data_IF_699952553640
#
_entry.id   IF_699952553640
#
_cell.length_a   1.000
_cell.length_b   1.000
_cell.length_c   1.000
_cell.angle_alpha   90.00
_cell.angle_beta   90.00
_cell.angle_gamma   90.00
#
_symmetry.space_group_name_H-M   'P 1'
#
loop_
_entity.id
_entity.type
_entity.pdbx_description
1 polymer ?
#
# COMPACT_ATOMS: atom_id res chain seq x y z
N UNK A 1 3.60 -42.58 24.37
CA UNK A 1 3.45 -42.96 25.91
C UNK A 1 3.13 -40.87 26.00
N UNK A 2 1.92 -40.62 26.27
CA UNK A 2 1.28 -39.70 26.50
C UNK A 2 0.81 -39.69 27.96
N UNK A 3 1.50 -39.25 29.27
CA UNK A 3 0.56 -39.06 30.24
C UNK A 3 -0.40 -37.96 30.31
N UNK A 4 -1.59 -39.10 30.26
CA UNK A 4 -2.96 -38.59 30.53
C UNK A 4 -3.50 -38.05 32.43
N UNK A 5 -3.72 -37.01 32.62
CA UNK A 5 -4.39 -36.15 33.49
C UNK A 5 -5.61 -35.26 33.46
N UNK A 6 -6.68 -35.80 34.21
CA UNK A 6 -7.85 -35.23 34.45
C UNK A 6 -8.51 -34.03 35.06
N UNK A 7 -9.15 -33.16 33.97
CA UNK A 7 -9.79 -31.94 34.99
C UNK A 7 -10.29 -32.58 36.03
N UNK A 8 -10.67 -31.31 37.59
CA UNK A 8 -11.13 -31.51 38.46
C UNK A 8 -11.75 -30.24 38.33
N UNK A 9 -13.27 -30.10 38.25
CA UNK A 9 -14.30 -29.15 38.89
C UNK A 9 -13.97 -28.38 39.67
N UNK A 10 -14.51 -26.96 39.77
CA UNK A 10 -14.60 -26.39 41.03
C UNK A 10 -15.79 -25.45 41.14
N UNK A 11 -16.13 -25.84 42.37
CA UNK A 11 -17.87 -25.97 42.66
C UNK A 11 -17.31 -25.08 44.32
N UNK A 12 -17.58 -24.36 44.82
CA UNK A 12 -17.82 -22.96 45.57
C UNK A 12 -17.85 -23.67 47.42
N UNK A 13 -16.63 -23.34 47.99
CA UNK A 13 -16.85 -23.21 49.46
C UNK A 13 -16.62 -22.33 49.85
N UNK A 14 -17.93 -22.58 51.11
CA UNK A 14 -18.48 -21.42 51.99
C UNK A 14 -17.59 -21.17 53.08
N UNK A 15 -18.33 -19.91 53.25
CA UNK A 15 -17.79 -19.50 54.18
C UNK A 15 -18.09 -20.11 55.58
N UNK A 16 -16.37 -20.70 56.29
CA UNK A 16 -17.09 -21.00 58.01
C UNK A 16 -15.57 -20.97 58.52
N UNK A 17 -14.75 -20.30 58.99
CA UNK A 17 -13.72 -20.45 59.97
C UNK A 17 -13.81 -19.12 60.91
N UNK A 18 -14.22 -19.63 62.03
CA UNK A 18 -13.74 -18.66 63.11
C UNK A 18 -12.73 -19.58 63.81
N UNK A 19 -11.35 -18.70 64.05
CA UNK A 19 -10.58 -19.48 64.45
C UNK A 19 -10.14 -19.13 65.99
N UNK A 20 -10.53 -20.37 66.76
CA UNK A 20 -10.58 -20.23 68.20
C UNK A 20 -8.96 -19.55 68.77
N UNK A 21 -8.83 -18.50 69.10
CA UNK A 21 -7.71 -17.97 69.90
C UNK A 21 -7.51 -18.52 71.61
N UNK A 22 -6.90 -19.83 72.09
CA UNK A 22 -6.49 -19.96 72.99
C UNK A 22 -4.85 -19.90 73.82
N UNK A 23 -5.32 -18.80 74.33
CA UNK A 23 -3.66 -18.22 74.52
C UNK A 23 -3.94 -18.89 76.46
N UNK A 24 -2.47 -19.73 76.68
CA UNK A 24 -2.53 -20.13 77.96
C UNK A 24 -1.33 -19.65 78.59
N UNK A 25 -1.91 -18.61 80.25
CA UNK A 25 -1.74 -17.74 80.85
C UNK A 25 -0.52 -18.58 81.95
N UNK A 26 0.52 -18.52 82.08
CA UNK A 26 1.46 -18.73 83.33
C UNK A 26 1.84 -17.19 83.83
N UNK A 27 2.17 -17.32 84.65
CA UNK A 27 2.47 -15.59 85.39
C UNK A 27 4.78 -16.12 86.11
N UNK A 28 5.42 -15.45 85.14
CA UNK A 28 6.62 -14.71 85.63
C UNK A 28 6.72 -13.72 85.48
N UNK A 29 6.96 -12.93 86.30
CA UNK A 29 7.86 -11.82 86.40
C UNK A 29 9.33 -11.75 86.39
N UNK A 30 9.77 -11.16 85.64
CA UNK A 30 11.02 -10.55 85.00
C UNK A 30 11.27 -9.77 84.35
N UNK A 31 11.76 -8.66 84.49
CA UNK A 31 12.63 -7.74 83.84
C UNK A 31 12.53 -7.53 82.29
N UNK A 32 11.88 -6.26 82.38
CA UNK A 32 12.25 -4.65 81.27
C UNK A 32 13.41 -5.24 80.75
N UNK A 33 12.86 -4.99 79.12
CA UNK A 33 13.47 -4.10 78.22
C UNK A 33 12.63 -3.92 76.92
N UNK A 34 12.96 -3.14 75.95
CA UNK A 34 12.10 -2.75 74.63
C UNK A 34 10.44 -2.77 75.10
N UNK A 35 9.91 -1.19 74.77
CA UNK A 35 9.05 -0.89 74.73
C UNK A 35 8.10 -1.22 74.07
N UNK A 36 7.21 -2.74 74.12
CA UNK A 36 6.14 -3.53 73.86
C UNK A 36 4.76 -3.34 74.34
N UNK A 37 3.71 -2.56 73.50
CA UNK A 37 2.44 -2.71 74.26
C UNK A 37 2.06 -3.63 74.99
N UNK A 38 1.42 -3.62 76.00
CA UNK A 38 0.96 -5.02 76.78
C UNK A 38 0.23 -5.84 76.09
N UNK A 39 -0.65 -7.02 76.48
CA UNK A 39 -1.19 -7.33 75.60
C UNK A 39 -2.90 -7.27 75.04
N UNK A 40 -3.51 -6.34 76.36
CA UNK A 40 -4.40 -5.13 75.94
C UNK A 40 -4.34 -4.28 75.53
N UNK A 41 -2.98 -3.70 75.43
CA UNK A 41 -3.33 -2.08 74.81
C UNK A 41 -2.43 -3.01 72.97
N UNK A 42 -1.84 -3.57 73.11
CA UNK A 42 -1.94 -4.30 71.35
C UNK A 42 -3.32 -4.90 71.33
N UNK A 43 -4.08 -5.23 71.67
CA UNK A 43 -5.40 -5.91 71.30
C UNK A 43 -6.59 -4.47 70.75
N UNK A 44 -6.03 -3.37 72.06
CA UNK A 44 -6.92 -2.16 71.52
C UNK A 44 -6.58 -1.79 70.75
N UNK A 45 -5.43 -1.45 70.05
CA UNK A 45 -4.20 -0.89 68.69
C UNK A 45 -5.18 -1.91 67.65
N UNK A 46 -4.85 -3.42 67.88
CA UNK A 46 -5.66 -4.31 66.43
C UNK A 46 -6.77 -3.81 66.43
N UNK A 47 -8.04 -3.83 67.45
CA UNK A 47 -9.32 -3.10 67.35
C UNK A 47 -9.60 -2.06 66.20
N UNK A 48 -8.84 -1.14 67.48
CA UNK A 48 -8.88 0.21 66.47
C UNK A 48 -8.80 0.33 65.19
N UNK A 49 -7.79 -0.46 64.37
CA UNK A 49 -6.91 -0.92 63.13
C UNK A 49 -7.58 -1.35 62.64
N UNK A 50 -8.70 -2.78 63.01
CA UNK A 50 -9.60 -3.15 62.68
C UNK A 50 -10.47 -2.15 62.22
N UNK A 51 -11.36 -1.84 62.55
CA UNK A 51 -12.61 -0.53 62.19
C UNK A 51 -11.90 0.79 61.64
N UNK A 52 -10.66 0.80 61.38
CA UNK A 52 -10.41 2.15 60.93
C UNK A 52 -10.27 1.30 59.10
N UNK A 53 -9.64 0.15 59.01
CA UNK A 53 -9.57 -1.02 57.99
C UNK A 53 -11.56 -1.07 57.27
N UNK A 54 -11.77 -1.29 58.26
CA UNK A 54 -13.35 -1.70 57.97
C UNK A 54 -14.33 -0.16 57.28
N UNK A 55 -14.03 1.20 58.13
CA UNK A 55 -14.13 2.67 57.32
C UNK A 55 -13.82 2.67 56.08
N UNK A 56 -12.64 2.70 56.11
CA UNK A 56 -11.47 1.89 54.57
C UNK A 56 -12.40 1.29 53.73
N UNK A 57 -13.00 0.04 54.09
CA UNK A 57 -13.12 -0.55 52.98
C UNK A 57 -14.57 -0.29 52.79
N UNK A 58 -15.58 0.54 53.42
CA UNK A 58 -16.52 0.89 53.02
C UNK A 58 -16.81 2.20 52.70
N UNK A 59 -16.05 3.07 52.71
CA UNK A 59 -15.66 4.09 51.77
C UNK A 59 -15.13 3.78 50.46
N UNK A 60 -14.16 2.44 50.08
CA UNK A 60 -13.70 2.03 48.76
C UNK A 60 -14.78 1.07 48.38
N UNK A 61 -15.65 0.53 48.70
CA UNK A 61 -16.80 0.03 48.73
C UNK A 61 -18.20 1.04 47.47
N UNK A 62 -18.19 2.13 48.21
CA UNK A 62 -18.98 3.36 47.64
C UNK A 62 -18.40 3.85 46.39
N UNK A 63 -17.29 4.17 47.13
CA UNK A 63 -16.27 4.77 45.52
C UNK A 63 -16.46 3.95 44.35
N UNK A 64 -16.01 2.24 44.41
CA UNK A 64 -16.65 1.80 43.49
C UNK A 64 -17.86 1.60 42.84
N UNK A 65 -18.45 1.83 43.92
CA UNK A 65 -20.38 1.84 43.39
C UNK A 65 -20.69 2.91 42.32
N UNK A 66 -19.93 4.07 42.53
CA UNK A 66 -19.92 4.99 42.44
C UNK A 66 -19.20 5.42 40.95
N UNK A 67 -18.20 4.35 41.06
CA UNK A 67 -16.96 4.67 39.52
C UNK A 67 -18.61 3.53 38.53
N UNK A 68 -18.58 2.08 39.19
CA UNK A 68 -19.47 1.37 38.26
C UNK A 68 -20.94 2.30 37.75
N UNK A 69 -21.50 3.05 38.72
CA UNK A 69 -22.78 3.82 38.22
C UNK A 69 -22.23 4.59 37.15
N UNK A 70 -21.24 5.66 37.39
CA UNK A 70 -20.63 6.58 36.44
C UNK A 70 -19.92 5.99 34.86
N UNK A 71 -19.49 4.51 35.06
CA UNK A 71 -19.30 3.81 33.55
C UNK A 71 -20.48 3.19 33.36
N UNK A 72 -22.24 3.21 33.59
CA UNK A 72 -22.75 2.85 33.13
C UNK A 72 -23.79 3.89 32.32
N UNK A 73 -23.52 4.82 33.20
CA UNK A 73 -24.13 6.20 32.76
C UNK A 73 -23.35 6.65 31.72
N UNK A 74 -22.28 6.68 31.51
CA UNK A 74 -21.56 7.37 30.21
C UNK A 74 -21.67 6.21 28.87
N UNK A 75 -22.16 4.74 29.11
CA UNK A 75 -22.30 3.58 28.37
C UNK A 75 -23.32 3.98 27.88
N UNK A 76 -24.57 4.01 28.53
CA UNK A 76 -25.93 4.97 28.12
C UNK A 76 -25.83 6.34 27.80
N UNK A 77 -25.26 7.36 27.92
CA UNK A 77 -25.23 8.63 27.36
C UNK A 77 -24.38 8.18 25.50
N UNK A 78 -23.37 7.45 25.38
CA UNK A 78 -22.68 6.93 24.28
C UNK A 78 -23.95 6.21 23.92
N UNK A 79 -24.40 5.25 23.90
CA UNK A 79 -25.85 4.84 23.28
C UNK A 79 -26.94 5.86 22.82
N UNK A 80 -27.17 6.65 23.18
CA UNK A 80 -27.93 7.94 23.35
C UNK A 80 -27.54 8.81 22.32
N UNK A 81 -26.19 9.13 22.44
CA UNK A 81 -25.36 9.91 21.41
C UNK A 81 -25.14 9.19 19.86
N UNK A 82 -25.07 7.88 19.84
CA UNK A 82 -25.14 6.83 19.08
C UNK A 82 -26.22 6.87 18.01
N UNK A 83 -26.98 6.60 19.22
CA UNK A 83 -28.65 6.44 18.51
C UNK A 83 -29.44 8.73 17.60
N UNK A 84 -28.68 9.20 18.39
CA UNK A 84 -29.24 10.78 17.47
C UNK A 84 -27.93 10.80 16.41
N UNK A 85 -26.94 10.44 16.74
CA UNK A 85 -26.10 10.64 15.47
C UNK A 85 -26.52 9.62 14.36
N UNK A 86 -27.06 8.50 14.71
CA UNK A 86 -27.78 7.54 13.64
C UNK A 86 -28.88 7.97 12.81
N UNK A 87 -29.86 8.89 13.85
CA UNK A 87 -31.55 9.35 13.58
C UNK A 87 -30.64 10.57 12.51
N UNK A 88 -30.01 11.99 13.20
CA UNK A 88 -29.12 12.85 11.99
C UNK A 88 -28.26 11.99 10.97
N UNK A 89 -27.78 11.13 10.78
CA UNK A 89 -27.42 10.49 9.73
C UNK A 89 -28.09 9.31 8.75
N UNK A 90 -29.49 8.76 9.35
CA UNK A 90 -30.70 8.46 8.51
C UNK A 90 -31.39 9.84 7.60
N UNK A 91 -31.22 11.17 8.22
CA UNK A 91 -32.07 12.15 7.87
C UNK A 91 -31.10 12.84 6.36
N UNK A 92 -29.96 12.29 6.37
CA UNK A 92 -28.85 13.29 5.68
C UNK A 92 -28.20 12.26 4.72
N UNK A 93 -28.75 10.54 4.72
CA UNK A 93 -28.47 9.24 3.65
C UNK A 93 -28.92 9.69 2.09
N UNK A 94 -30.11 10.24 2.10
CA UNK A 94 -30.20 9.93 0.94
C UNK A 94 -29.45 11.25 0.12
N UNK A 95 -29.09 12.46 1.06
CA UNK A 95 -29.08 13.74 0.38
C UNK A 95 -27.07 13.15 -0.06
N UNK A 96 -26.82 12.70 1.18
CA UNK A 96 -25.34 12.16 1.14
C UNK A 96 -25.02 11.15 -0.55
N UNK A 97 -26.05 10.13 -0.41
CA UNK A 97 -26.25 9.35 -1.70
C UNK A 97 -26.18 10.44 -3.09
N UNK A 98 -26.92 11.17 -3.16
CA UNK A 98 -27.71 11.99 -4.13
C UNK A 98 -26.29 13.02 -4.58
N UNK A 99 -25.35 13.02 -3.70
CA UNK A 99 -24.53 14.11 -4.13
C UNK A 99 -23.25 13.27 -3.95
N UNK A 100 -23.15 12.35 -3.52
CA UNK A 100 -22.19 11.12 -4.27
C UNK A 100 -21.78 10.24 -5.28
N UNK A 101 -23.46 10.33 -5.54
CA UNK A 101 -23.44 9.62 -7.36
C UNK A 101 -23.24 10.60 -8.29
N UNK A 102 -23.67 12.06 -7.55
CA UNK A 102 -23.62 12.98 -8.98
C UNK A 102 -22.30 13.72 -9.37
N UNK A 103 -21.44 13.48 -7.97
CA UNK A 103 -20.29 13.65 -8.11
C UNK A 103 -18.83 12.55 -8.63
N UNK A 104 -19.65 11.42 -8.29
CA UNK A 104 -19.18 10.27 -9.52
C UNK A 104 -19.32 10.07 -10.58
N UNK A 105 -20.66 10.26 -11.04
CA UNK A 105 -20.70 10.79 -12.67
C UNK A 105 -19.92 12.18 -12.84
N UNK A 106 -19.71 12.99 -12.20
CA UNK A 106 -18.61 14.09 -13.11
C UNK A 106 -17.31 13.61 -12.76
N UNK A 107 -16.88 12.51 -12.04
CA UNK A 107 -15.34 12.02 -11.88
C UNK A 107 -15.75 11.40 -13.03
N UNK A 108 -16.61 10.50 -13.51
CA UNK A 108 -16.29 9.23 -14.57
C UNK A 108 -16.01 10.06 -15.81
N UNK A 109 -17.04 11.26 -15.90
CA UNK A 109 -16.93 12.19 -17.20
C UNK A 109 -15.45 12.80 -17.27
N UNK A 110 -15.11 13.53 -16.36
CA UNK A 110 -13.67 13.63 -16.14
C UNK A 110 -12.61 12.79 -16.80
N UNK A 111 -12.75 11.28 -16.13
CA UNK A 111 -11.85 10.18 -16.36
C UNK A 111 -11.97 9.83 -17.69
N UNK A 112 -13.08 9.50 -18.86
CA UNK A 112 -12.84 9.39 -20.01
C UNK A 112 -12.33 10.90 -20.62
N UNK A 113 -12.97 12.28 -20.27
CA UNK A 113 -12.19 13.80 -20.72
C UNK A 113 -10.84 13.03 -20.51
N UNK A 114 -10.25 12.94 -19.54
CA UNK A 114 -8.36 13.04 -19.73
C UNK A 114 -7.95 11.32 -20.51
N UNK A 115 -8.59 10.41 -20.34
CA UNK A 115 -8.24 8.93 -21.27
C UNK A 115 -8.74 9.36 -22.86
N UNK A 116 -9.27 10.33 -23.15
CA UNK A 116 -9.33 10.68 -24.69
C UNK A 116 -8.29 11.69 -24.88
N UNK A 117 -7.94 12.38 -23.95
CA UNK A 117 -6.58 13.06 -24.30
C UNK A 117 -5.62 12.66 -24.59
N UNK A 118 -5.04 11.69 -23.33
CA UNK A 118 -4.41 10.69 -23.23
C UNK A 118 -3.86 9.59 -24.45
N UNK A 119 -4.93 9.36 -24.95
CA UNK A 119 -5.49 8.81 -26.61
C UNK A 119 -4.81 9.12 -27.60
N UNK A 120 -5.18 10.50 -27.69
CA UNK A 120 -4.82 11.82 -28.99
C UNK A 120 -3.65 12.01 -28.47
N UNK A 121 -3.28 12.37 -27.19
CA UNK A 121 -1.16 12.95 -27.11
C UNK A 121 -0.78 11.66 -27.47
N UNK A 122 -1.06 10.27 -27.31
CA UNK A 122 -0.15 9.18 -27.76
C UNK A 122 -0.29 8.64 -28.96
N UNK A 123 -1.44 8.90 -29.89
CA UNK A 123 -1.42 9.16 -31.36
C UNK A 123 -0.35 10.08 -31.90
N UNK A 124 -0.71 11.36 -31.51
CA UNK A 124 0.35 12.14 -32.38
C UNK A 124 1.92 11.95 -32.01
N UNK A 125 2.06 11.39 -30.77
CA UNK A 125 3.70 10.91 -30.29
C UNK A 125 4.03 9.68 -31.38
N UNK A 126 3.06 8.75 -31.56
CA UNK A 126 3.23 7.61 -32.68
C UNK A 126 3.10 7.76 -33.74
N UNK A 127 2.72 9.23 -34.55
CA UNK A 127 2.70 9.86 -35.63
C UNK A 127 4.11 10.20 -35.78
N UNK A 128 4.62 11.00 -35.06
CA UNK A 128 5.99 11.42 -34.80
C UNK A 128 6.41 10.81 -34.84
N UNK A 129 6.53 9.46 -34.27
CA UNK A 129 8.02 8.45 -34.07
C UNK A 129 7.79 7.47 -35.42
N UNK A 130 6.71 7.50 -36.16
CA UNK A 130 6.32 7.29 -37.73
C UNK A 130 7.52 7.51 -38.73
N UNK A 131 6.87 9.28 -38.73
CA UNK A 131 7.53 10.24 -39.62
C UNK A 131 9.02 10.03 -39.34
N UNK A 132 9.55 10.14 -37.96
CA UNK A 132 11.12 10.17 -37.83
C UNK A 132 11.87 8.92 -38.39
N UNK A 133 10.56 7.51 -38.46
CA UNK A 133 10.90 5.89 -39.14
C UNK A 133 11.59 6.46 -40.30
N UNK A 134 10.23 6.66 -40.89
CA UNK A 134 10.37 7.39 -42.65
C UNK A 134 11.11 8.48 -42.95
N UNK A 135 11.71 9.15 -42.23
CA UNK A 135 13.31 10.06 -42.29
C UNK A 135 14.07 9.83 -42.15
N UNK A 136 13.96 8.98 -41.41
CA UNK A 136 15.50 7.78 -41.38
C UNK A 136 15.66 6.93 -42.71
N UNK A 137 14.54 6.21 -42.27
CA UNK A 137 15.24 5.12 -43.95
C UNK A 137 15.33 6.17 -45.14
N UNK A 138 15.00 7.03 -45.61
CA UNK A 138 14.73 8.04 -46.79
C UNK A 138 16.41 8.49 -46.63
N UNK A 139 16.65 8.94 -45.83
CA UNK A 139 17.56 9.34 -45.32
C UNK A 139 19.19 8.14 -45.87
N UNK A 140 18.40 7.09 -45.40
CA UNK A 140 19.85 5.92 -45.39
C UNK A 140 19.57 5.16 -46.91
N UNK A 141 18.25 5.09 -47.82
CA UNK A 141 17.95 4.74 -49.19
C UNK A 141 18.77 6.00 -49.96
N UNK A 142 18.40 7.81 -49.50
CA UNK A 142 19.52 8.69 -50.56
C UNK A 142 20.81 8.43 -50.12
N UNK A 143 21.25 8.20 -49.07
CA UNK A 143 23.55 7.97 -48.78
C UNK A 143 23.23 6.57 -49.46
N UNK A 144 22.70 5.50 -49.65
CA UNK A 144 23.09 3.99 -50.31
C UNK A 144 23.11 4.77 -51.86
N UNK A 145 22.04 5.00 -52.60
CA UNK A 145 21.60 5.55 -53.80
C UNK A 145 22.75 6.72 -53.99
N UNK A 146 23.61 7.55 -53.74
CA UNK A 146 23.93 8.63 -53.88
C UNK A 146 25.87 7.88 -53.59
N UNK A 147 26.13 7.32 -53.11
CA UNK A 147 27.18 6.09 -53.13
C UNK A 147 27.51 5.35 -54.06
N UNK A 148 26.52 5.21 -54.79
CA UNK A 148 26.22 4.40 -56.23
C UNK A 148 26.04 5.28 -57.81
N UNK A 149 25.79 6.73 -57.12
CA UNK A 149 25.63 8.02 -58.70
C UNK A 149 27.16 7.47 -59.41
N UNK A 150 28.56 7.80 -58.27
CA UNK A 150 29.77 8.16 -59.26
C UNK A 150 30.45 6.56 -59.82
N UNK A 151 30.35 5.35 -59.04
CA UNK A 151 30.21 4.41 -59.87
C UNK A 151 29.70 4.36 -61.21
N UNK A 152 28.38 4.33 -61.34
CA UNK A 152 27.20 3.85 -62.06
C UNK A 152 27.59 5.12 -63.59
N UNK A 153 27.34 6.31 -63.30
CA UNK A 153 28.41 7.15 -64.32
C UNK A 153 29.68 7.16 -64.59
N UNK A 154 30.24 6.68 -63.92
CA UNK A 154 32.04 6.34 -64.15
C UNK A 154 31.69 4.74 -64.79
N UNK A 155 30.96 4.04 -64.91
CA UNK A 155 30.51 2.45 -65.80
C UNK A 155 29.79 3.26 -67.20
N UNK A 156 28.35 3.93 -66.66
CA UNK A 156 28.09 4.96 -68.10
C UNK A 156 28.55 5.09 -68.97
N UNK A 157 29.79 6.33 -68.64
CA UNK A 157 30.43 6.59 -69.65
C UNK A 157 31.49 6.47 -70.36
N UNK A 158 31.80 4.75 -69.37
CA UNK A 158 32.78 3.70 -69.98
C UNK A 158 31.57 3.08 -71.00
N UNK A 159 30.52 2.49 -71.17
CA UNK A 159 30.12 1.53 -71.79
C UNK A 159 29.50 2.92 -72.95
N UNK A 160 29.36 3.88 -72.98
CA UNK A 160 29.27 4.61 -73.74
C UNK A 160 30.38 5.06 -74.79
N UNK A 161 31.30 5.58 -74.19
CA UNK A 161 32.92 5.46 -74.56
C UNK A 161 33.29 4.11 -75.35
N UNK A 162 32.86 2.77 -75.11
CA UNK A 162 32.93 1.54 -75.84
C UNK A 162 31.79 1.68 -77.20
N UNK A 163 30.54 2.14 -76.84
CA UNK A 163 29.75 1.64 -77.49
C UNK A 163 30.31 2.84 -78.82
N UNK A 164 30.70 4.17 -78.62
CA UNK A 164 30.95 5.00 -79.30
C UNK A 164 32.61 4.47 -80.78
N UNK A 165 33.05 3.35 -79.73
CA UNK A 165 34.36 2.97 -80.40
C UNK A 165 33.99 2.11 -81.35
N UNK A 166 33.06 1.18 -80.39
CA UNK A 166 32.65 0.19 -81.31
C UNK A 166 31.76 0.55 -83.02
N UNK A 167 30.90 1.46 -82.66
CA UNK A 167 29.78 2.04 -83.79
C UNK A 167 31.00 2.69 -84.95
N UNK A 168 32.40 3.22 -84.38
CA UNK A 168 32.75 3.74 -85.39
C UNK A 168 34.06 2.40 -85.79
N UNK A 169 34.39 1.65 -85.40
CA UNK A 169 34.92 0.47 -86.02
C UNK A 169 34.16 -0.27 -86.96
N UNK A 170 32.97 -0.19 -86.35
CA UNK A 170 31.27 -0.83 -87.11
C UNK A 170 31.78 0.30 -88.75
N UNK A 171 31.61 1.03 -87.85
CA UNK A 171 31.20 2.22 -89.57
C UNK A 171 32.81 2.38 -90.53
N UNK A 172 33.94 1.78 -89.83
CA UNK A 172 34.91 1.32 -90.60
C UNK A 172 35.20 0.26 -91.28
N UNK A 173 34.49 -1.02 -91.10
CA UNK A 173 34.76 -2.17 -91.43
C UNK A 173 33.64 -2.18 -92.67
N UNK A 174 32.57 -1.87 -92.43
CA UNK A 174 31.70 -1.99 -93.65
C UNK A 174 32.64 -1.22 -95.36
N UNK A 175 33.48 -0.46 -94.94
CA UNK A 175 34.23 0.47 -96.32
C UNK A 175 35.18 -0.88 -96.84
N UNK A 176 35.02 -2.47 -96.56
CA UNK A 176 36.13 -2.90 -97.26
C UNK A 176 35.06 -4.90 -97.66
N UNK A 177 35.81 -5.45 -98.81
CA UNK A 177 35.15 -6.33 -98.68
C UNK A 177 35.78 -7.87 -98.51
N UNK A 178 35.04 -8.87 -98.33
CA UNK A 178 35.30 -10.31 -98.24
C UNK A 178 35.63 -11.49 -97.11
N UNK A 179 37.21 -10.63 -96.56
CA UNK A 179 37.79 -11.23 -95.15
C UNK A 179 36.95 -10.57 -94.23
N UNK A 180 36.37 -9.18 -94.74
CA UNK A 180 35.64 -7.93 -93.69
C UNK A 180 34.23 -8.47 -93.22
N UNK A 181 33.53 -10.00 -94.08
CA UNK A 181 32.27 -10.43 -93.34
C UNK A 181 32.53 -10.77 -91.70
N UNK A 182 33.45 -11.52 -91.45
CA UNK A 182 33.42 -12.57 -90.17
C UNK A 182 34.09 -11.22 -89.19
N UNK A 183 34.76 -10.17 -89.59
CA UNK A 183 35.30 -9.17 -88.86
C UNK A 183 34.29 -8.05 -88.53
N UNK A 184 33.12 -8.38 -90.17
CA UNK A 184 32.25 -7.45 -89.66
C UNK A 184 31.03 -7.53 -88.86
N UNK A 185 30.99 -9.05 -88.62
CA UNK A 185 29.38 -9.50 -87.73
C UNK A 185 30.34 -9.72 -86.40
N UNK A 186 31.45 -10.32 -86.10
CA UNK A 186 31.96 -9.60 -84.84
C UNK A 186 31.86 -8.43 -84.25
N UNK A 187 32.50 -7.18 -85.23
CA UNK A 187 31.67 -5.91 -85.13
C UNK A 187 30.87 -5.30 -84.43
N UNK A 188 29.75 -5.94 -85.28
CA UNK A 188 28.49 -5.86 -84.88
C UNK A 188 27.47 -6.12 -83.60
N UNK A 189 27.97 -7.78 -83.44
CA UNK A 189 27.53 -8.38 -82.21
C UNK A 189 27.81 -7.79 -81.31
N UNK A 190 29.52 -7.39 -81.17
CA UNK A 190 30.57 -6.40 -80.17
C UNK A 190 29.64 -4.96 -79.75
N UNK A 191 29.07 -4.55 -80.73
CA UNK A 191 28.64 -2.67 -81.00
C UNK A 191 27.17 -2.72 -80.95
N UNK A 192 26.76 -4.36 -80.85
CA UNK A 192 24.96 -4.55 -80.47
C UNK A 192 24.72 -4.83 -79.14
N UNK A 193 26.29 -6.05 -78.56
CA UNK A 193 26.21 -5.88 -76.79
C UNK A 193 26.82 -4.99 -75.94
N UNK A 194 27.44 -3.57 -76.18
CA UNK A 194 27.89 -2.39 -76.17
C UNK A 194 26.99 -1.47 -76.22
N UNK A 195 25.78 -1.48 -77.14
CA UNK A 195 24.71 -0.66 -77.19
C UNK A 195 23.85 -1.12 -75.88
N UNK A 196 23.58 -2.49 -75.96
CA UNK A 196 22.57 -3.06 -74.44
C UNK A 196 23.24 -3.00 -73.37
N UNK A 197 24.36 -3.14 -73.51
CA UNK A 197 25.08 -2.56 -72.65
C UNK A 197 25.25 -0.82 -71.93
N UNK A 198 25.19 -0.20 -72.46
CA UNK A 198 25.07 1.33 -72.34
C UNK A 198 23.81 1.69 -72.17
N UNK A 199 23.07 1.12 -72.85
CA UNK A 199 21.09 1.14 -72.39
C UNK A 199 21.32 0.67 -70.87
N UNK A 200 21.49 -0.53 -70.62
CA UNK A 200 21.09 -0.68 -68.96
C UNK A 200 22.32 -0.06 -68.32
N UNK A 201 22.86 0.20 -68.13
CA UNK A 201 24.24 1.24 -67.42
C UNK A 201 23.23 2.65 -67.39
N UNK A 202 22.41 3.36 -68.41
CA UNK A 202 21.75 4.71 -68.42
C UNK A 202 20.43 4.36 -67.90
N UNK A 203 20.03 3.18 -67.95
CA UNK A 203 18.71 3.14 -67.41
C UNK A 203 18.23 2.70 -65.95
N UNK A 204 20.13 1.91 -65.30
CA UNK A 204 20.20 1.64 -63.60
C UNK A 204 20.19 3.31 -62.85
N UNK A 205 21.34 4.41 -63.95
CA UNK A 205 21.48 5.60 -63.39
C UNK A 205 20.05 6.59 -63.65
N UNK A 206 19.87 6.29 -64.09
CA UNK A 206 18.56 7.04 -64.31
C UNK A 206 17.35 6.17 -62.85
N UNK A 207 17.06 5.29 -62.93
CA UNK A 207 16.47 5.10 -61.73
C UNK A 207 16.98 5.32 -60.45
N UNK A 208 18.25 5.60 -60.33
CA UNK A 208 18.95 5.78 -59.26
C UNK A 208 19.03 7.15 -58.71
N UNK A 209 18.87 8.02 -59.73
CA UNK A 209 18.67 9.32 -59.43
C UNK A 209 16.97 9.38 -59.64
N UNK A 210 16.22 8.88 -59.80
CA UNK A 210 14.48 8.84 -59.26
C UNK A 210 14.41 8.40 -57.84
N UNK A 211 15.43 7.82 -57.83
CA UNK A 211 15.15 6.89 -56.10
C UNK A 211 15.35 8.58 -55.01
N UNK A 212 16.81 9.00 -55.54
CA UNK A 212 17.40 10.18 -55.08
C UNK A 212 16.72 11.09 -54.63
N UNK A 213 16.07 11.80 -55.96
CA UNK A 213 14.96 12.55 -55.73
C UNK A 213 13.76 12.44 -55.14
N UNK A 214 13.33 11.34 -54.94
CA UNK A 214 11.92 10.76 -54.02
C UNK A 214 12.19 10.60 -52.70
N UNK A 215 13.42 10.15 -52.71
CA UNK A 215 14.27 10.07 -50.87
C UNK A 215 14.38 11.84 -50.16
N UNK A 216 14.58 12.21 -51.12
CA UNK A 216 14.73 13.98 -50.99
C UNK A 216 13.60 14.42 -50.70
N UNK A 217 12.65 14.35 -51.55
CA UNK A 217 11.24 14.86 -51.78
C UNK A 217 10.44 14.22 -50.25
N UNK A 218 10.44 12.78 -49.79
CA UNK A 218 10.31 12.26 -48.53
C UNK A 218 10.89 13.01 -47.80
N UNK A 219 12.07 12.60 -47.21
CA UNK A 219 12.97 13.70 -46.23
C UNK A 219 12.17 14.80 -45.93
N UNK A 220 11.82 15.83 -46.70
CA UNK A 220 11.45 17.10 -46.79
C UNK A 220 10.32 17.44 -46.64
N UNK A 221 9.55 16.56 -46.78
CA UNK A 221 7.78 16.38 -46.74
C UNK A 221 7.71 16.14 -45.28
N UNK A 222 8.03 15.02 -44.75
CA UNK A 222 8.43 14.13 -43.24
C UNK A 222 8.54 15.08 -42.53
N UNK A 223 9.87 15.97 -42.50
CA UNK A 223 10.51 17.00 -41.66
C UNK A 223 9.41 18.17 -41.20
N UNK A 224 8.86 18.50 -42.45
CA UNK A 224 8.34 19.72 -42.11
C UNK A 224 6.59 18.79 -41.52
N UNK A 225 5.99 17.91 -41.55
CA UNK A 225 5.30 17.06 -41.07
C UNK A 225 5.91 17.02 -39.51
N UNK A 226 7.12 16.55 -39.48
CA UNK A 226 7.38 16.19 -37.88
C UNK A 226 7.19 18.08 -37.37
N UNK A 227 7.79 18.86 -37.73
CA UNK A 227 7.89 20.02 -37.02
C UNK A 227 6.41 20.37 -36.95
N UNK A 228 5.46 20.28 -37.51
CA UNK A 228 4.11 20.80 -37.36
C UNK A 228 3.19 19.99 -36.40
N UNK A 229 3.36 18.36 -36.32
CA UNK A 229 3.35 17.62 -35.69
C UNK A 229 3.34 18.00 -33.83
N UNK A 230 5.10 18.31 -33.81
CA UNK A 230 5.58 18.55 -32.63
C UNK A 230 4.79 19.33 -32.29
N UNK A 231 4.43 20.82 -33.12
CA UNK A 231 3.85 22.30 -32.36
C UNK A 231 2.41 22.07 -32.02
N UNK A 232 1.75 21.16 -32.39
CA UNK A 232 0.99 20.37 -32.44
C UNK A 232 0.42 19.78 -31.16
N UNK A 233 1.43 19.35 -31.02
CA UNK A 233 1.83 18.59 -29.57
C UNK A 233 1.69 19.16 -28.27
N UNK A 234 3.18 20.93 -28.41
CA UNK A 234 3.07 21.58 -27.53
C UNK A 234 2.15 22.57 -27.42
N UNK A 235 0.95 22.56 -28.32
CA UNK A 235 -0.31 22.89 -28.02
C UNK A 235 -0.84 22.60 -27.46
N UNK A 236 -1.11 21.06 -27.42
CA UNK A 236 -2.58 20.49 -26.51
C UNK A 236 -1.73 20.03 -25.55
N UNK A 237 -0.38 19.60 -24.67
CA UNK A 237 -0.09 19.63 -23.77
C UNK A 237 -0.84 20.36 -22.49
N UNK A 238 -1.65 21.62 -22.68
CA UNK A 238 -2.19 22.43 -21.52
C UNK A 238 -3.26 21.82 -21.53
N UNK A 239 -4.25 21.69 -22.75
CA UNK A 239 -5.62 20.75 -22.71
C UNK A 239 -5.32 19.46 -21.74
N UNK A 240 -4.09 18.89 -22.38
CA UNK A 240 -3.94 17.38 -22.00
C UNK A 240 -3.84 17.69 -20.11
N UNK A 241 -3.08 18.86 -19.63
CA UNK A 241 -2.89 18.77 -18.09
C UNK A 241 -3.94 19.19 -17.26
N UNK A 242 -4.63 20.15 -18.19
CA UNK A 242 -6.43 20.77 -17.63
C UNK A 242 -7.30 19.62 -17.51
N UNK A 243 -7.10 18.10 -18.37
CA UNK A 243 -8.18 17.11 -18.32
C UNK A 243 -7.53 16.52 -16.92
N UNK A 244 -6.27 16.08 -16.52
CA UNK A 244 -5.86 15.59 -15.62
C UNK A 244 -5.90 16.23 -14.23
N UNK A 245 -5.96 17.57 -14.39
CA UNK A 245 -5.81 18.32 -12.97
C UNK A 245 -7.46 18.24 -12.77
N UNK A 246 -8.52 18.19 -13.66
CA UNK A 246 -9.69 18.47 -13.77
C UNK A 246 -10.51 16.44 -12.80
N UNK A 247 -9.66 15.68 -13.70
CA UNK A 247 -9.76 14.23 -13.01
C UNK A 247 -9.11 14.21 -11.58
N UNK A 248 -7.95 14.61 -11.35
CA UNK A 248 -7.55 14.48 -9.67
C UNK A 248 -8.74 15.29 -9.06
N UNK A 249 -9.23 16.39 -9.14
CA UNK A 249 -9.95 17.25 -7.93
C UNK A 249 -11.43 16.75 -8.50
N UNK A 250 -11.67 16.11 -9.32
CA UNK A 250 -12.90 14.97 -9.11
C UNK A 250 -12.71 13.85 -8.30
N UNK A 251 -11.69 13.26 -8.39
CA UNK A 251 -11.20 11.84 -7.98
C UNK A 251 -11.14 12.26 -6.16
N UNK A 252 -10.46 13.38 -5.81
CA UNK A 252 -10.68 13.63 -4.83
C UNK A 252 -11.91 14.00 -3.85
N UNK A 253 -12.70 14.97 -4.67
CA UNK A 253 -14.15 15.25 -4.62
C UNK A 253 -14.97 14.11 -4.23
N UNK A 254 -15.33 12.68 -5.23
CA UNK A 254 -15.96 11.92 -5.16
C UNK A 254 -15.47 11.02 -4.26
N UNK A 255 -14.52 10.70 -3.29
CA UNK A 255 -13.94 9.82 -2.57
C UNK A 255 -14.22 10.50 -1.43
N UNK A 256 -14.03 11.83 -1.36
CA UNK A 256 -14.72 12.83 -0.27
C UNK A 256 -16.50 12.79 0.20
N UNK A 257 -16.77 12.36 -0.65
CA UNK A 257 -17.98 12.25 -0.85
C UNK A 257 -19.06 10.78 -0.58
N UNK A 258 -17.88 9.92 -1.02
CA UNK A 258 -18.60 8.48 -0.57
C UNK A 258 -17.71 8.00 0.93
N UNK A 259 -16.69 8.86 1.19
CA UNK A 259 -16.97 8.50 2.65
C UNK A 259 -17.96 9.46 3.72
N UNK A 260 -17.75 10.04 3.15
CA UNK A 260 -18.93 10.95 4.17
C UNK A 260 -20.59 9.86 4.20
N UNK A 261 -20.71 9.33 2.93
CA UNK A 261 -21.77 8.50 2.75
C UNK A 261 -21.39 7.12 3.61
N UNK A 262 -19.76 6.93 3.38
CA UNK A 262 -20.20 5.24 4.27
C UNK A 262 -19.74 5.54 5.25
N UNK A 263 -19.45 6.86 6.08
CA UNK A 263 -19.92 6.83 7.53
C UNK A 263 -21.10 7.04 8.03
N UNK A 264 -22.11 7.22 7.20
CA UNK A 264 -23.79 7.10 7.34
C UNK A 264 -24.32 5.94 7.11
N UNK A 265 -23.42 4.99 6.48
CA UNK A 265 -23.92 3.53 6.27
C UNK A 265 -23.61 2.88 7.32
N UNK A 266 -22.20 2.83 7.75
CA UNK A 266 -21.35 2.29 8.71
C UNK A 266 -22.24 2.27 10.26
N UNK A 267 -22.83 3.58 10.59
CA UNK A 267 -23.59 4.35 11.57
C UNK A 267 -24.90 3.80 11.53
N UNK A 268 -25.32 3.60 10.40
CA UNK A 268 -26.86 3.02 10.74
C UNK A 268 -26.85 1.63 10.05
N UNK A 269 -25.31 0.72 10.34
CA UNK A 269 -25.61 -1.00 10.30
C UNK A 269 -25.64 -1.31 8.53
N UNK A 270 -26.09 -0.55 7.95
CA UNK A 270 -26.33 -0.92 6.52
C UNK A 270 -24.93 -1.41 5.73
N UNK A 271 -23.47 -1.27 6.51
CA UNK A 271 -22.38 -1.42 5.61
C UNK A 271 -21.41 -1.77 7.30
N UNK A 272 -20.79 -2.83 6.41
CA UNK A 272 -19.46 -2.80 7.33
C UNK A 272 -18.19 -2.37 6.99
N UNK A 273 -17.00 -1.44 7.40
CA UNK A 273 -15.75 -1.30 6.50
C UNK A 273 -14.80 -2.25 6.47
N UNK A 274 -14.45 -2.51 5.11
CA UNK A 274 -13.64 -3.61 5.05
C UNK A 274 -12.21 -3.23 5.87
N UNK A 275 -11.41 -2.19 5.90
CA UNK A 275 -10.26 -1.46 5.96
C UNK A 275 -10.65 -1.54 7.62
N UNK A 276 -11.44 -1.55 7.91
CA UNK A 276 -10.95 -1.27 9.65
C UNK A 276 -11.75 -2.17 10.73
N UNK A 277 -12.81 -3.37 9.87
CA UNK A 277 -13.18 -4.13 10.14
C UNK A 277 -12.84 -5.46 9.86
N UNK A 278 -12.58 -5.91 8.42
CA UNK A 278 -12.52 -6.71 7.80
C UNK A 278 -11.22 -7.02 7.28
N UNK A 279 -10.04 -6.30 6.68
CA UNK A 279 -8.84 -6.66 6.71
C UNK A 279 -8.31 -6.71 7.70
N UNK A 280 -8.49 -6.12 8.94
CA UNK A 280 -7.61 -6.68 10.49
C UNK A 280 -7.11 -7.70 10.66
N UNK A 281 -9.11 -8.65 10.19
CA UNK A 281 -9.12 -10.53 10.60
C UNK A 281 -8.61 -11.02 9.56
N UNK A 282 -8.30 -10.41 8.11
CA UNK A 282 -7.86 -11.30 7.18
C UNK A 282 -5.86 -11.28 7.23
N UNK A 283 -6.01 -10.29 7.80
CA UNK A 283 -4.12 -10.10 7.64
C UNK A 283 -3.40 -10.69 9.13
N UNK A 284 -4.12 -11.02 10.14
CA UNK A 284 -3.53 -11.74 11.00
C UNK A 284 -4.65 -13.10 11.27
N UNK A 285 -5.79 -13.47 10.78
CA UNK A 285 -5.59 -14.99 10.75
C UNK A 285 -5.76 -15.62 9.27
N UNK A 286 -5.73 -14.93 8.33
CA UNK A 286 -5.63 -15.78 7.25
C UNK A 286 -3.94 -15.72 6.24
N UNK A 287 -3.67 -14.23 6.21
CA UNK A 287 -3.10 -13.91 5.54
C UNK A 287 -1.14 -14.86 5.41
N UNK A 288 -0.92 -15.19 6.88
CA UNK A 288 0.48 -16.19 7.33
C UNK A 288 -0.18 -17.69 6.14
N UNK A 289 -1.15 -18.18 5.82
CA UNK A 289 -0.99 -19.01 4.98
C UNK A 289 -1.67 -18.49 3.15
N UNK A 290 -2.65 -17.63 3.20
CA UNK A 290 -3.04 -17.18 1.47
C UNK A 290 -2.53 -16.07 2.03
N UNK A 291 -1.56 -16.00 0.92
CA UNK A 291 -0.46 -14.32 1.05
C UNK A 291 -0.18 -14.95 -0.35
N UNK A 292 0.51 -13.87 -1.29
CA UNK A 292 0.93 -14.02 -3.03
C UNK A 292 2.27 -15.28 -2.46
N UNK A 293 3.08 -15.04 -1.92
CA UNK A 293 4.20 -16.30 -1.63
C UNK A 293 3.49 -17.77 -1.42
N UNK A 294 3.06 -17.88 -0.14
CA UNK A 294 2.14 -18.77 0.30
C UNK A 294 0.57 -18.64 0.22
N UNK A 295 0.40 -19.26 -1.26
CA UNK A 295 -0.63 -19.31 -1.49
C UNK A 295 -1.75 -20.74 -1.52
N UNK A 296 -2.10 -21.39 0.03
CA UNK A 296 -2.43 -23.05 0.45
C UNK A 296 -3.50 -22.72 -0.17
N UNK A 297 -4.34 -23.89 -0.80
CA UNK A 297 -5.74 -24.15 -1.81
C UNK A 297 -5.78 -23.07 -2.20
N UNK A 298 -4.66 -22.48 -3.37
CA UNK A 298 -4.25 -21.57 -4.63
C UNK A 298 -5.26 -20.10 -4.18
N UNK A 299 -5.50 -19.95 -2.60
CA UNK A 299 -5.94 -18.54 -2.34
C UNK A 299 -5.44 -18.21 -2.04
N UNK A 300 -5.44 -16.56 -1.98
CA UNK A 300 -4.66 -15.05 -1.71
C UNK A 300 -5.55 -13.91 -1.17
N UNK A 301 -5.04 -13.46 -0.18
CA UNK A 301 -5.59 -12.64 0.78
C UNK A 301 -4.94 -11.32 0.98
N UNK A 302 -3.96 -11.19 0.25
CA UNK A 302 -3.03 -9.98 0.13
C UNK A 302 -3.96 -8.53 0.11
N UNK A 303 -4.46 -8.48 -0.73
CA UNK A 303 -5.80 -7.56 -0.92
C UNK A 303 -6.69 -8.00 -1.44
N UNK A 304 -7.64 -6.73 -1.55
CA UNK A 304 -9.53 -6.64 -1.73
C UNK A 304 -9.51 -7.44 -3.08
N UNK A 305 -9.12 -7.22 -4.24
CA UNK A 305 -8.83 -7.80 -5.56
C UNK A 305 -8.16 -9.05 -5.58
N UNK A 306 -7.25 -9.60 -4.80
CA UNK A 306 -6.84 -11.02 -5.05
C UNK A 306 -7.84 -11.84 -4.22
N UNK A 307 -8.56 -11.69 -2.77
CA UNK A 307 -9.43 -12.45 -2.79
C UNK A 307 -10.78 -12.67 -3.12
N UNK A 308 -11.33 -11.35 -4.22
CA UNK A 308 -12.30 -11.89 -5.24
C UNK A 308 -12.23 -13.15 -5.95
N UNK A 309 -10.83 -13.06 -6.42
CA UNK A 309 -10.49 -14.19 -7.02
C UNK A 309 -10.76 -15.48 -7.11
N UNK A 310 -10.99 -15.72 -5.47
CA UNK A 310 -10.88 -16.76 -4.84
C UNK A 310 -9.87 -17.62 -5.12
N UNK A 311 -10.11 -19.35 -4.63
CA UNK A 311 -8.58 -20.32 -4.95
C UNK A 311 -9.64 -21.49 -5.62
N UNK A 312 -8.85 -22.72 -5.30
CA UNK A 312 -9.21 -23.18 -5.27
C UNK A 312 -10.43 -24.29 -5.98
N UNK A 313 -10.94 -23.77 -4.47
CA UNK A 313 -12.48 -24.26 -4.29
C UNK A 313 -13.27 -23.45 -4.90
N UNK A 314 -12.77 -22.37 -5.42
CA UNK A 314 -13.45 -21.14 -6.46
C UNK A 314 -13.96 -19.92 -5.39
N UNK A 315 -14.65 -19.31 -5.71
CA UNK A 315 -15.16 -17.83 -4.87
C UNK A 315 -14.90 -18.16 -3.62
N UNK A 316 -14.26 -17.26 -3.01
CA UNK A 316 -13.79 -16.86 -1.86
C UNK A 316 -15.50 -16.89 -0.78
N UNK A 317 -16.03 -15.76 -1.33
CA UNK A 317 -17.41 -15.20 -0.88
C UNK A 317 -18.20 -14.78 -2.39
N UNK A 318 -19.87 -14.87 -2.31
CA UNK A 318 -20.84 -14.38 -2.90
C UNK A 318 -21.11 -13.34 -2.25
N UNK A 319 -20.92 -11.78 -2.75
CA UNK A 319 -21.54 -10.60 -2.13
C UNK A 319 -23.05 -10.73 -2.03
N UNK A 320 -23.46 -10.25 -0.92
CA UNK A 320 -25.11 -10.41 -0.74
C UNK A 320 -25.17 -12.03 0.18
N UNK A 321 -24.45 -12.77 -0.09
CA UNK A 321 -24.56 -13.76 0.60
C UNK A 321 -23.83 -14.64 1.20
N UNK A 322 -23.65 -14.43 2.68
CA UNK A 322 -22.88 -15.01 3.59
C UNK A 322 -22.80 -16.21 3.57
N UNK A 323 -24.22 -16.76 3.95
CA UNK A 323 -24.66 -18.50 4.27
C UNK A 323 -23.95 -19.53 2.73
N UNK A 324 -24.11 -19.05 1.86
CA UNK A 324 -23.83 -19.79 0.60
C UNK A 324 -22.09 -19.94 0.01
N UNK A 325 -21.15 -18.69 1.14
CA UNK A 325 -20.19 -18.45 0.73
C UNK A 325 -18.57 -19.73 1.18
N UNK A 326 -18.10 -20.06 0.19
CA UNK A 326 -17.04 -20.96 1.47
C UNK A 326 -16.01 -20.82 1.86
N UNK A 327 -15.82 -19.16 1.67
CA UNK A 327 -15.20 -18.56 3.15
C UNK A 327 -16.31 -18.74 4.87
N UNK A 328 -17.22 -18.54 4.12
CA UNK A 328 -18.47 -18.62 5.88
C UNK A 328 -18.37 -20.01 6.44
N UNK A 329 -18.62 -21.15 5.05
CA UNK A 329 -18.45 -22.46 5.89
C UNK A 329 -17.18 -22.81 6.47
N UNK A 330 -16.06 -22.84 6.14
CA UNK A 330 -14.89 -22.95 6.94
C UNK A 330 -14.25 -22.42 7.83
N UNK A 331 -15.19 -21.39 8.18
CA UNK A 331 -14.34 -20.44 9.39
C UNK A 331 -15.19 -20.62 10.53
N UNK A 332 -16.75 -21.30 10.37
CA UNK A 332 -17.96 -21.63 10.97
C UNK A 332 -17.89 -22.82 11.48
N UNK A 333 -16.88 -24.03 10.61
CA UNK A 333 -17.30 -25.72 10.90
C UNK A 333 -15.64 -25.41 12.06
N UNK A 334 -14.58 -24.33 12.04
CA UNK A 334 -13.29 -24.28 12.63
C UNK A 334 -12.19 -25.10 11.66
N UNK A 335 -12.64 -25.39 10.67
CA UNK A 335 -11.93 -25.96 9.11
C UNK A 335 -10.60 -24.83 9.33
N UNK A 336 -10.90 -23.69 9.17
CA UNK A 336 -10.19 -22.09 8.62
C UNK A 336 -10.04 -21.34 10.09
N UNK A 337 -9.26 -21.04 10.23
CA UNK A 337 -7.65 -21.24 9.79
C UNK A 337 -7.30 -22.72 10.36
N UNK A 338 -6.36 -23.17 9.53
CA UNK A 338 -6.09 -24.61 9.70
C UNK A 338 -4.50 -24.61 10.87
N UNK A 339 -4.38 -25.65 11.79
CA UNK A 339 -3.12 -25.04 12.56
C UNK A 339 -3.18 -24.19 13.56
N UNK A 340 -4.59 -23.24 13.61
CA UNK A 340 -4.22 -22.21 15.01
C UNK A 340 -5.74 -21.96 15.36
N UNK A 341 -5.87 -21.53 16.22
CA UNK A 341 -6.88 -21.36 16.92
C UNK A 341 -8.17 -20.63 15.86
N UNK A 342 -9.39 -20.70 16.15
CA UNK A 342 -10.43 -20.44 14.90
C UNK A 342 -10.89 -19.26 15.70
N UNK A 343 -11.59 -18.56 14.29
CA UNK A 343 -12.33 -17.36 14.27
C UNK A 343 -12.68 -17.21 15.61
N UNK A 344 -13.18 -15.78 16.60
CA UNK A 344 -14.20 -15.94 17.71
C UNK A 344 -15.78 -15.48 16.39
N UNK A 345 -16.90 -15.93 17.92
CA UNK A 345 -18.17 -16.05 17.12
C UNK A 345 -18.53 -14.33 16.60
N UNK A 346 -17.69 -13.24 17.45
CA UNK A 346 -17.75 -12.48 16.62
C UNK A 346 -17.14 -11.66 15.24
N UNK A 347 -16.18 -12.34 15.24
CA UNK A 347 -15.40 -12.06 13.73
C UNK A 347 -16.39 -12.69 12.47
N UNK A 348 -16.43 -13.80 12.95
CA UNK A 348 -17.44 -14.50 12.39
C UNK A 348 -18.92 -14.01 12.12
N UNK A 349 -19.48 -13.34 13.02
CA UNK A 349 -20.85 -12.39 12.51
C UNK A 349 -20.52 -11.11 11.69
N UNK A 350 -18.97 -10.62 12.38
CA UNK A 350 -18.68 -9.37 11.50
C UNK A 350 -18.32 -9.88 9.99
N UNK A 351 -17.90 -11.15 9.74
CA UNK A 351 -17.42 -11.30 8.04
C UNK A 351 -18.85 -11.40 7.10
N UNK A 352 -19.56 -12.27 7.78
CA UNK A 352 -20.92 -12.44 7.29
C UNK A 352 -21.88 -10.93 6.92
N UNK A 353 -21.55 -10.22 8.53
CA UNK A 353 -22.41 -8.94 8.00
C UNK A 353 -21.74 -8.28 7.09
N UNK A 354 -20.59 -8.10 6.78
CA UNK A 354 -20.03 -7.54 5.67
C UNK A 354 -20.25 -8.40 3.83
N UNK A 355 -20.26 -9.01 3.76
CA UNK A 355 -20.78 -10.19 2.83
C UNK A 355 -22.31 -10.08 2.70
N UNK A 356 -22.86 -9.93 3.56
CA UNK A 356 -24.40 -10.04 3.58
C UNK A 356 -24.84 -8.47 2.75
N UNK A 357 -23.82 -7.20 3.83
CA UNK A 357 -24.19 -5.43 3.42
C UNK A 357 -23.38 -5.54 1.76
N UNK A 358 -22.76 -6.53 1.16
CA UNK A 358 -22.35 -6.16 -0.30
C UNK A 358 -21.00 -6.81 -0.27
N UNK A 359 -19.88 -6.88 0.59
CA UNK A 359 -18.66 -6.94 1.00
C UNK A 359 -17.90 -5.75 -0.15
N UNK A 360 -18.53 -4.83 0.34
CA UNK A 360 -17.79 -3.90 -0.33
C UNK A 360 -16.45 -3.14 0.29
N UNK A 361 -15.36 -3.06 -0.75
CA UNK A 361 -14.18 -2.20 0.35
C UNK A 361 -14.46 -0.74 0.34
N UNK A 362 -13.93 0.26 1.07
CA UNK A 362 -14.23 1.37 1.81
C UNK A 362 -13.58 2.23 0.07
N UNK A 363 -14.47 3.40 -0.04
CA UNK A 363 -14.32 4.73 -0.68
C UNK A 363 -12.39 4.97 -0.34
N UNK A 364 -11.69 5.44 -1.59
CA UNK A 364 -10.52 5.90 -1.67
C UNK A 364 -9.38 4.71 -1.47
N UNK A 365 -9.63 3.21 -1.08
CA UNK A 365 -8.95 2.48 -0.71
C UNK A 365 -8.52 1.21 -2.12
N UNK A 366 -7.51 1.55 -2.88
CA UNK A 366 -6.88 0.80 -3.88
C UNK A 366 -7.46 -0.21 -3.91
N UNK A 367 -8.14 -1.39 -5.15
CA UNK A 367 -8.71 -2.76 -4.85
C UNK A 367 -7.39 -4.05 -4.47
N UNK A 368 -6.08 -3.06 -5.71
CA UNK A 368 -4.82 -3.94 -4.87
C UNK A 368 -3.97 -3.45 -4.15
N UNK A 369 -4.41 -2.67 -3.22
CA UNK A 369 -3.34 -2.13 -2.30
C UNK A 369 -3.60 -3.44 -0.89
N UNK A 370 -2.33 -3.52 -0.45
CA UNK A 370 -2.20 -5.27 0.33
C UNK A 370 -2.74 -4.26 1.72
N UNK A 371 -3.35 -5.48 2.41
CA UNK A 371 -3.89 -5.25 3.66
C UNK A 371 -3.41 -4.84 4.60
N UNK A 372 -1.84 -4.68 4.64
CA UNK A 372 -1.36 -4.21 6.14
C UNK A 372 -1.40 -2.37 5.63
N UNK A 373 -1.70 -1.94 4.98
CA UNK A 373 -1.69 -0.51 4.06
C UNK A 373 -2.47 0.03 4.29
N UNK A 374 -3.87 -0.47 4.49
CA UNK A 374 -5.17 -0.26 4.49
C UNK A 374 -5.43 -0.41 6.10
N UNK A 375 -4.61 -1.55 6.97
CA UNK A 375 -5.39 -1.32 8.07
C UNK A 375 -4.97 -0.73 9.09
N UNK A 376 -6.20 -0.25 9.90
CA UNK A 376 -5.46 0.75 10.55
C UNK A 376 -4.93 0.57 11.74
N UNK A 377 -4.45 1.49 12.22
CA UNK A 377 -3.34 1.20 13.51
C UNK A 377 -3.98 0.76 14.59
N UNK A 378 -3.64 -0.08 15.42
CA UNK A 378 -4.35 -0.92 16.27
C UNK A 378 -3.99 0.40 17.53
N UNK A 379 -4.86 0.75 18.24
CA UNK A 379 -4.16 1.08 19.13
C UNK A 379 -3.37 0.79 20.51
N UNK A 380 -2.43 1.21 21.26
CA UNK A 380 -1.57 0.14 21.43
C UNK A 380 -2.42 0.28 23.40
N UNK A 381 -2.48 -0.98 23.82
CA UNK A 381 -3.08 -1.13 25.52
C UNK A 381 -2.09 -0.02 26.30
N UNK A 382 -2.84 0.18 27.58
CA UNK A 382 -2.38 1.18 28.15
C UNK A 382 -1.59 -0.10 28.78
N UNK A 383 -0.42 0.24 29.44
CA UNK A 383 0.06 -0.11 30.29
C UNK A 383 -0.07 -0.24 31.95
N UNK A 384 0.02 -1.82 32.42
CA UNK A 384 -0.35 -2.10 34.01
C UNK A 384 -0.18 -0.98 34.64
N UNK A 385 -1.10 -0.66 35.42
CA UNK A 385 -0.75 0.51 36.78
C UNK A 385 0.72 0.00 37.46
N UNK A 386 1.07 -1.42 37.64
CA UNK A 386 2.07 -1.87 38.37
C UNK A 386 2.28 -3.31 37.67
N UNK A 387 3.22 -3.40 37.74
CA UNK A 387 3.66 -4.77 36.85
C UNK A 387 3.84 -5.96 37.60
N UNK A 388 3.48 -7.15 37.80
CA UNK A 388 3.24 -7.81 38.78
C UNK A 388 4.98 -8.79 38.40
N UNK A 389 5.60 -8.52 37.72
CA UNK A 389 6.82 -9.24 37.04
C UNK A 389 7.80 -8.16 36.76
N UNK A 390 9.74 -8.14 36.67
CA UNK A 390 10.23 -7.38 36.34
C UNK A 390 9.68 -7.34 34.70
N UNK A 391 9.69 -6.11 33.93
CA UNK A 391 10.17 -5.44 32.41
C UNK A 391 11.42 -5.86 32.11
N UNK A 392 11.80 -6.31 30.88
CA UNK A 392 13.16 -6.16 30.82
C UNK A 392 13.51 -4.28 30.35
N UNK A 393 14.32 -3.80 30.75
CA UNK A 393 14.47 -2.53 29.96
C UNK A 393 15.68 -3.00 28.94
N UNK A 394 15.14 -2.67 27.98
CA UNK A 394 16.00 -2.53 26.84
C UNK A 394 16.45 -1.68 25.76
N UNK A 395 16.19 -0.41 26.46
CA UNK A 395 16.65 0.83 25.93
C UNK A 395 16.54 1.79 26.97
N UNK A 396 17.82 2.89 27.34
CA UNK A 396 17.61 4.38 27.99
C UNK A 396 18.61 5.29 27.17
N UNK A 397 18.08 6.08 27.89
CA UNK A 397 18.58 7.69 26.86
C UNK A 397 18.52 8.96 28.06
N UNK A 398 19.76 9.35 28.25
CA UNK A 398 19.48 11.06 29.04
C UNK A 398 19.24 11.85 27.91
N UNK A 399 18.46 12.66 28.33
CA UNK A 399 18.26 14.32 27.21
C UNK A 399 19.46 14.87 27.45
N UNK A 400 19.68 15.93 26.51
CA UNK A 400 21.01 16.39 26.00
C UNK A 400 21.36 17.46 27.12
N UNK A 401 20.38 17.90 28.40
CA UNK A 401 20.71 18.42 28.95
C UNK A 401 20.88 17.49 30.52
N UNK A 402 20.80 16.60 30.50
CA UNK A 402 20.70 15.52 31.95
C UNK A 402 20.23 15.61 32.86
N UNK A 403 19.06 16.28 32.37
CA UNK A 403 17.84 16.63 33.44
C UNK A 403 17.03 15.61 33.33
N UNK A 404 17.08 14.92 32.26
CA UNK A 404 15.72 13.68 32.20
C UNK A 404 16.66 12.26 31.98
N UNK A 405 16.19 11.15 32.36
CA UNK A 405 16.63 9.73 31.95
C UNK A 405 15.25 9.35 31.36
N UNK A 406 15.10 8.71 29.97
CA UNK A 406 14.28 7.60 29.37
C UNK A 406 14.48 6.46 29.85
N UNK A 407 13.87 5.63 30.14
CA UNK A 407 13.44 4.17 30.00
C UNK A 407 12.56 3.73 29.31
N UNK A 408 12.84 2.25 28.46
CA UNK A 408 11.96 1.66 28.20
C UNK A 408 10.80 0.81 29.27
N UNK A 409 9.70 0.85 28.60
CA UNK A 409 8.49 -0.05 29.47
C UNK A 409 7.76 -1.42 28.43
N UNK A 410 7.20 -1.44 28.72
CA UNK A 410 6.17 -2.50 28.41
C UNK A 410 4.97 -1.63 27.52
N UNK A 411 4.69 -1.08 26.34
CA UNK A 411 4.10 -0.84 26.16
C UNK A 411 4.03 0.82 26.29
N UNK A 412 5.72 1.46 26.73
CA UNK A 412 5.42 2.52 27.14
C UNK A 412 6.64 3.11 27.63
N UNK A 413 7.26 4.28 27.46
CA UNK A 413 8.38 4.81 27.91
C UNK A 413 8.36 5.51 29.46
N UNK A 414 9.61 5.51 30.15
CA UNK A 414 9.19 5.78 31.46
C UNK A 414 10.27 7.05 31.59
N UNK A 415 10.39 8.41 31.95
CA UNK A 415 10.50 9.82 32.50
C UNK A 415 10.91 9.67 33.55
N UNK A 416 12.51 9.19 33.81
CA UNK A 416 12.83 10.00 35.53
C UNK A 416 13.73 11.21 35.92
N UNK A 417 13.82 11.92 36.75
CA UNK A 417 14.37 12.55 37.40
C UNK A 417 15.79 12.11 37.36
N UNK A 418 16.97 11.70 36.84
CA UNK A 418 18.33 11.46 37.20
C UNK A 418 18.51 11.65 38.51
N UNK A 419 18.39 13.00 39.22
CA UNK A 419 19.11 13.69 40.41
C UNK A 419 18.71 12.57 41.73
N UNK A 420 17.04 12.32 41.80
CA UNK A 420 16.81 11.37 42.83
C UNK A 420 15.81 10.40 42.50
N UNK A 421 15.94 9.33 41.28
CA UNK A 421 15.46 8.84 40.61
C UNK A 421 14.30 8.81 40.51
N UNK A 422 13.35 9.97 41.01
CA UNK A 422 11.76 10.01 40.96
C UNK A 422 11.42 9.74 40.04
N UNK A 423 10.19 9.11 39.43
CA UNK A 423 9.37 8.76 38.28
C UNK A 423 8.88 10.45 38.14
N UNK A 424 8.99 10.87 36.56
CA UNK A 424 8.40 11.93 36.27
C UNK A 424 7.49 11.93 35.32
N UNK A 425 7.07 10.76 34.14
CA UNK A 425 5.96 10.60 34.04
C UNK A 425 5.89 9.08 33.15
N UNK A 426 4.98 8.78 32.83
CA UNK A 426 4.63 7.56 31.93
C UNK A 426 4.07 8.16 30.40
N UNK A 427 4.88 7.81 29.45
CA UNK A 427 4.76 8.06 28.06
C UNK A 427 3.90 6.71 27.67
N UNK A 428 2.64 6.61 27.31
CA UNK A 428 1.55 5.47 26.34
C UNK A 428 1.52 5.67 25.25
N UNK A 429 0.98 4.72 24.16
CA UNK A 429 0.85 4.29 23.12
C UNK A 429 2.09 4.04 22.33
N UNK A 430 2.81 3.10 22.91
CA UNK A 430 4.16 2.53 22.43
C UNK A 430 3.50 1.06 22.20
N UNK A 431 4.45 0.69 21.08
CA UNK A 431 4.20 -0.74 21.00
C UNK A 431 4.81 -1.70 21.94
N UNK A 432 4.76 -2.76 22.37
CA UNK A 432 4.64 -3.92 22.90
C UNK A 432 6.67 -3.91 23.60
N UNK A 433 7.54 -3.60 22.88
CA UNK A 433 8.49 -3.59 23.09
C UNK A 433 9.33 -2.44 22.56
N UNK A 434 9.84 -1.43 23.23
CA UNK A 434 10.65 -0.61 22.73
C UNK A 434 12.72 -0.80 22.62
N UNK A 435 12.43 -0.86 21.17
CA UNK A 435 14.34 -0.91 20.88
C UNK A 435 15.14 0.04 21.35
N UNK A 436 14.89 1.13 21.08
CA UNK A 436 15.98 2.10 21.04
C UNK A 436 14.81 3.78 21.69
N UNK A 437 15.49 4.43 22.56
CA UNK A 437 15.10 5.93 22.60
C UNK A 437 16.24 6.96 22.47
N UNK A 438 15.40 8.03 21.78
CA UNK A 438 17.06 8.91 21.59
C UNK A 438 16.32 10.34 21.73
N UNK A 439 16.74 11.49 22.21
CA UNK A 439 16.78 12.94 22.47
C UNK A 439 16.72 13.52 21.15
N UNK A 440 16.34 14.39 20.62
CA UNK A 440 16.76 15.78 19.78
C UNK A 440 17.98 16.79 20.48
N UNK A 441 18.51 16.73 19.46
CA UNK A 441 19.61 17.76 20.22
C UNK A 441 19.34 19.19 21.06
N UNK A 442 17.85 19.63 21.02
CA UNK A 442 17.52 20.59 21.87
C UNK A 442 16.61 19.92 22.88
N UNK A 443 16.63 18.42 22.69
CA UNK A 443 16.03 17.97 24.14
C UNK A 443 14.43 18.39 24.31
N UNK A 444 13.68 18.92 22.66
CA UNK A 444 12.22 18.98 22.62
C UNK A 444 11.43 17.75 22.69
N UNK A 445 12.16 17.05 21.61
CA UNK A 445 11.81 15.98 20.60
C UNK A 445 12.49 14.85 21.67
N UNK A 446 11.76 13.37 21.45
CA UNK A 446 12.29 11.89 21.93
C UNK A 446 11.76 11.11 20.63
N UNK A 447 12.60 10.85 19.88
CA UNK A 447 12.07 9.40 19.40
C UNK A 447 12.29 7.59 19.60
N UNK A 448 11.53 7.34 19.95
CA UNK A 448 11.02 6.31 20.22
C UNK A 448 10.76 5.01 19.00
N UNK A 449 11.88 3.89 18.92
CA UNK A 449 11.99 2.70 17.93
C UNK A 449 10.99 1.68 18.99
N UNK A 450 9.95 1.16 18.59
CA UNK A 450 9.19 0.25 19.62
C UNK A 450 8.87 -1.23 18.20
N UNK A 451 7.83 -2.44 18.66
CA UNK A 451 7.49 -3.09 17.36
C UNK A 451 6.50 -4.11 18.56
N UNK A 452 6.03 -4.98 18.02
CA UNK A 452 4.95 -6.05 18.69
C UNK A 452 6.01 -7.03 17.47
N UNK A 453 6.55 -8.51 17.83
CA UNK A 453 7.58 -8.87 16.93
C UNK A 453 6.52 -9.81 16.01
N UNK A 454 6.60 -10.35 14.76
CA UNK A 454 5.77 -10.58 13.75
C UNK A 454 4.41 -9.82 13.28
N UNK A 455 4.57 -8.63 14.12
CA UNK A 455 3.40 -7.57 13.61
C UNK A 455 3.56 -6.10 13.09
N UNK A 456 4.66 -5.84 13.90
CA UNK A 456 4.77 -4.44 13.33
C UNK A 456 5.92 -3.86 13.84
N UNK A 457 6.36 -2.94 13.31
CA UNK A 457 7.67 -2.07 13.78
C UNK A 457 6.57 -0.21 13.05
N UNK A 458 6.97 0.37 14.85
CA UNK A 458 7.10 2.06 14.51
C UNK A 458 8.14 2.78 15.03
N UNK A 459 7.80 3.88 14.46
CA UNK A 459 9.46 5.10 14.61
C UNK A 459 7.87 6.42 15.45
N UNK A 460 7.90 6.69 16.84
CA UNK A 460 6.80 7.81 17.53
C UNK A 460 8.12 8.48 17.87
N UNK A 461 7.66 10.14 17.62
CA UNK A 461 8.27 11.21 18.17
C UNK A 461 7.40 11.67 19.63
N UNK A 462 7.92 12.19 20.37
CA UNK A 462 7.11 12.42 21.71
C UNK A 462 7.85 13.54 22.13
N UNK A 463 6.69 14.47 22.52
CA UNK A 463 7.25 15.76 23.41
C UNK A 463 7.87 15.22 24.60
N UNK A 464 8.94 16.00 25.02
CA UNK A 464 9.81 15.67 26.12
C UNK A 464 8.93 16.61 27.59
N UNK A 465 8.21 17.43 26.97
CA UNK A 465 7.70 18.57 28.32
C UNK A 465 6.07 17.90 28.35
N UNK A 466 5.75 16.87 28.22
CA UNK A 466 4.60 16.31 28.45
C UNK A 466 4.40 15.55 28.20
N UNK A 467 4.96 14.15 27.33
CA UNK A 467 4.49 13.47 26.89
C UNK A 467 3.78 12.71 25.45
N UNK A 468 3.63 14.26 25.50
CA UNK A 468 2.43 13.65 24.02
C UNK A 468 2.78 13.69 22.85
N UNK A 469 2.00 12.78 21.85
CA UNK A 469 2.70 11.95 20.67
C UNK A 469 2.70 13.62 19.11
N UNK A 470 3.36 13.56 19.01
CA UNK A 470 3.97 14.74 18.06
C UNK A 470 4.06 14.15 16.73
N UNK A 471 4.59 13.14 16.82
CA UNK A 471 4.55 12.19 14.90
C UNK A 471 4.77 10.71 15.17
N UNK A 472 3.88 10.24 14.15
CA UNK A 472 3.91 8.86 14.33
C UNK A 472 4.48 8.42 12.64
N UNK A 473 5.50 8.00 12.27
CA UNK A 473 6.55 8.35 11.14
C UNK A 473 6.60 7.53 10.24
N UNK A 474 7.16 6.15 10.83
CA UNK A 474 7.28 4.61 10.07
C UNK A 474 6.01 3.94 10.50
N UNK A 475 5.88 2.92 10.12
CA UNK A 475 5.45 1.54 9.93
C UNK A 475 5.93 0.50 9.13
N UNK A 476 6.42 -0.04 9.35
CA UNK A 476 7.15 -1.59 8.81
C UNK A 476 6.06 -2.65 9.24
N UNK A 477 5.61 -2.96 8.13
CA UNK A 477 4.93 -4.37 8.25
C UNK A 477 6.28 -5.54 7.48
N UNK A 478 7.03 -5.90 8.42
CA UNK A 478 7.41 -7.12 8.05
C UNK A 478 6.41 -7.96 8.03
N UNK A 479 5.81 -8.39 6.94
CA UNK A 479 4.99 -9.76 6.84
C UNK A 479 6.14 -10.62 6.24
N UNK A 480 6.37 -11.67 7.77
CA UNK A 480 6.88 -12.55 7.67
C UNK A 480 6.02 -13.88 6.90
#
# INVERSE_FOLDING_TARGET
>A
MRDNRPSRCLTPILLTSVLSLAVVIGPSLSAVAQGKPSPAEALKAAVAKAKQLEAQLNKLKASATKAQKAVSDAATALKAQQAATAKIAVLQEAELKKKADAIATQQKAAAAAAKAARTKAQGMKDEVAKLKAAVAKATNDQKAAEKNVKPQTDAAKKATDAKTAADKEAATAAKALVDAQKRAKAAMDKATKATTTAKAANDTLKKTNVTIATSKKTVTDSNAKVKTTEATITKFAPELAKAEATLETQTLASVTASKAYESVLIATNKMVSFSDSIAPIFAQRCVACHNARTAKGRLNLDSFAATLKGGESGLSFESGKADASTLVALIEDGSMPKDADPLTADQIKLIKKWINTGAGLNAGVGVNDPLIAIVPKRPQPMPPKAYRVPVPVTAVAFSPDGKQLASSGYHEVILWNPADGKMVRRITNVAERVYDITYSADGKQMAVAAGTPGQIGEIKLFSTADGSLQGDLVRTGDSV
#
